data_IF_967216739054
#
_entry.id   IF_967216739054
#
_cell.length_a   1.000
_cell.length_b   1.000
_cell.length_c   1.000
_cell.angle_alpha   90.00
_cell.angle_beta   90.00
_cell.angle_gamma   90.00
#
_symmetry.space_group_name_H-M   'P 1'
#
loop_
_entity.id
_entity.type
_entity.pdbx_description
1 polymer ?
#
# COMPACT_ATOMS: atom_id res chain seq x y z
N UNK A 1 2.11 -35.61 -18.66
CA UNK A 1 0.51 -34.58 -18.96
C UNK A 1 1.69 -33.62 -18.96
N UNK A 2 1.81 -32.82 -19.94
CA UNK A 2 2.01 -31.12 -20.41
C UNK A 2 0.87 -30.46 -20.08
N UNK A 3 1.22 -29.54 -18.95
CA UNK A 3 0.50 -28.25 -18.53
C UNK A 3 0.00 -27.60 -19.35
N UNK A 4 -0.74 -26.78 -19.36
CA UNK A 4 -0.93 -25.42 -20.23
C UNK A 4 -0.35 -24.82 -20.26
N UNK A 5 0.60 -24.24 -19.15
CA UNK A 5 1.66 -23.52 -18.84
C UNK A 5 2.95 -23.78 -19.77
N UNK A 6 3.04 -25.51 -19.97
CA UNK A 6 4.11 -25.76 -20.77
C UNK A 6 3.58 -25.65 -22.05
N UNK A 7 2.72 -25.62 -22.34
CA UNK A 7 2.22 -25.38 -23.77
C UNK A 7 2.34 -24.00 -24.17
N UNK A 8 1.77 -23.22 -23.43
CA UNK A 8 2.35 -21.63 -24.34
C UNK A 8 3.58 -21.15 -23.94
N UNK A 9 4.28 -21.48 -23.02
CA UNK A 9 5.65 -21.23 -22.60
C UNK A 9 6.62 -21.52 -23.90
N UNK A 10 6.15 -23.31 -24.31
CA UNK A 10 6.76 -23.29 -25.41
C UNK A 10 6.59 -23.02 -26.83
N UNK A 11 5.36 -22.96 -26.63
CA UNK A 11 5.04 -22.13 -27.64
C UNK A 11 5.14 -20.87 -27.99
N UNK A 12 6.03 -19.88 -27.08
CA UNK A 12 6.77 -18.78 -27.04
C UNK A 12 8.12 -18.90 -27.48
N UNK A 13 8.62 -20.14 -27.12
CA UNK A 13 10.15 -20.39 -26.96
C UNK A 13 10.69 -20.52 -28.55
N UNK A 14 9.24 -21.32 -28.91
CA UNK A 14 9.70 -21.35 -30.15
C UNK A 14 9.77 -20.65 -31.81
N UNK A 15 8.39 -19.36 -31.55
CA UNK A 15 8.43 -18.21 -31.78
C UNK A 15 9.34 -17.29 -31.63
N UNK A 16 10.23 -17.51 -30.50
CA UNK A 16 11.15 -16.80 -30.35
C UNK A 16 12.62 -17.33 -30.69
N UNK A 17 12.35 -18.54 -31.21
CA UNK A 17 13.71 -19.20 -31.53
C UNK A 17 14.76 -19.79 -30.57
N UNK A 18 14.09 -19.56 -29.71
CA UNK A 18 15.04 -19.61 -27.81
C UNK A 18 14.90 -21.28 -27.75
N UNK A 19 16.23 -21.42 -27.69
CA UNK A 19 16.12 -22.96 -26.47
C UNK A 19 16.08 -22.97 -25.05
N UNK A 20 16.49 -24.01 -24.23
CA UNK A 20 16.48 -23.75 -23.02
C UNK A 20 17.37 -23.27 -22.60
N UNK A 21 17.31 -22.17 -21.24
CA UNK A 21 18.18 -21.37 -20.37
C UNK A 21 19.41 -22.14 -20.39
N UNK A 22 20.44 -22.25 -20.71
CA UNK A 22 21.96 -22.66 -19.84
C UNK A 22 22.13 -22.58 -18.90
N UNK A 23 22.24 -23.11 -18.02
CA UNK A 23 22.25 -23.06 -16.49
C UNK A 23 23.20 -22.84 -16.17
N UNK A 24 24.38 -22.09 -16.35
CA UNK A 24 24.98 -21.03 -16.15
C UNK A 24 24.21 -19.25 -15.72
N UNK A 25 23.58 -19.62 -16.97
CA UNK A 25 22.54 -18.13 -17.14
C UNK A 25 21.62 -18.40 -16.04
N UNK A 26 20.99 -19.62 -15.81
CA UNK A 26 19.53 -19.58 -15.39
C UNK A 26 19.96 -19.67 -13.32
N UNK A 27 21.31 -19.38 -13.34
CA UNK A 27 21.88 -19.54 -11.99
C UNK A 27 22.04 -18.05 -11.72
N UNK A 28 22.83 -17.67 -12.49
CA UNK A 28 22.89 -16.07 -12.42
C UNK A 28 22.05 -15.51 -12.59
N UNK A 29 20.49 -15.62 -12.81
CA UNK A 29 19.17 -14.66 -13.19
C UNK A 29 18.79 -15.22 -11.77
N UNK A 30 18.70 -16.65 -11.16
CA UNK A 30 18.36 -16.22 -9.71
C UNK A 30 19.30 -16.22 -9.11
N UNK A 31 20.30 -15.82 -9.31
CA UNK A 31 21.19 -15.00 -8.10
C UNK A 31 20.71 -13.80 -7.84
N UNK A 32 20.78 -13.16 -9.28
CA UNK A 32 20.05 -11.46 -9.37
C UNK A 32 18.74 -11.63 -8.80
N UNK A 33 17.48 -12.52 -9.25
CA UNK A 33 16.26 -12.28 -8.56
C UNK A 33 16.19 -12.04 -6.95
N UNK A 34 17.44 -12.78 -6.73
CA UNK A 34 17.67 -13.16 -4.91
C UNK A 34 18.39 -12.24 -4.37
N UNK A 35 18.97 -11.78 -5.10
CA UNK A 35 20.20 -10.89 -4.51
C UNK A 35 19.60 -9.19 -3.84
N UNK A 36 18.21 -8.63 -4.94
CA UNK A 36 17.66 -7.44 -4.44
C UNK A 36 18.19 -6.19 -5.00
N UNK A 37 19.53 -6.42 -5.80
CA UNK A 37 20.25 -5.16 -5.79
C UNK A 37 19.49 -3.78 -5.41
N UNK A 38 19.75 -3.12 -5.16
CA UNK A 38 19.47 -1.91 -4.82
C UNK A 38 20.21 -1.05 -6.14
N UNK A 39 19.32 -0.23 -7.31
CA UNK A 39 19.57 0.59 -8.16
C UNK A 39 19.98 1.93 -7.23
N UNK A 40 19.91 3.17 -8.13
CA UNK A 40 20.37 4.43 -7.82
C UNK A 40 19.15 4.91 -7.18
N UNK A 41 19.60 5.06 -5.98
CA UNK A 41 18.74 5.80 -5.26
C UNK A 41 18.99 7.57 -5.09
N UNK A 42 18.04 8.39 -5.44
CA UNK A 42 18.09 9.59 -5.57
C UNK A 42 18.77 10.04 -3.90
N UNK A 43 19.80 10.91 -3.89
CA UNK A 43 20.01 11.99 -2.52
C UNK A 43 18.84 12.64 -1.88
N UNK A 44 18.04 12.79 -2.65
CA UNK A 44 16.89 14.04 -2.33
C UNK A 44 16.63 13.40 -0.41
N UNK A 45 16.03 12.18 -0.28
CA UNK A 45 15.60 11.73 0.87
C UNK A 45 16.57 11.29 1.45
N UNK A 46 17.80 10.47 1.25
CA UNK A 46 18.42 9.19 1.55
C UNK A 46 19.33 9.94 2.69
N UNK A 47 19.35 11.18 2.58
CA UNK A 47 20.58 11.86 3.84
C UNK A 47 19.49 12.54 5.19
N UNK A 48 17.81 12.80 5.22
CA UNK A 48 17.23 13.26 5.80
C UNK A 48 16.94 12.36 6.75
N UNK A 49 17.03 13.18 7.92
CA UNK A 49 17.00 12.75 9.63
C UNK A 49 15.20 12.42 9.27
N UNK A 50 14.53 11.96 10.62
CA UNK A 50 13.14 11.49 9.92
C UNK A 50 11.87 12.52 10.85
N UNK A 51 12.65 13.49 11.08
CA UNK A 51 11.75 15.00 11.09
C UNK A 51 11.39 15.59 9.38
N UNK A 52 12.76 16.02 8.98
CA UNK A 52 12.83 16.37 7.41
C UNK A 52 12.20 15.55 6.57
N UNK A 53 12.52 13.69 6.27
CA UNK A 53 11.59 12.87 6.08
C UNK A 53 10.38 12.70 6.16
N UNK A 54 9.47 13.30 7.20
CA UNK A 54 8.17 13.25 7.21
C UNK A 54 7.74 14.78 6.52
N UNK A 55 8.57 15.70 6.61
CA UNK A 55 8.17 17.06 6.16
C UNK A 55 8.33 16.89 4.83
N UNK A 56 8.95 16.36 4.25
CA UNK A 56 9.59 16.09 2.92
C UNK A 56 8.49 15.09 2.36
N UNK A 57 8.39 14.17 3.12
CA UNK A 57 6.49 13.18 2.51
C UNK A 57 5.60 14.02 2.49
N UNK A 58 4.90 14.72 3.08
CA UNK A 58 3.95 15.66 3.61
C UNK A 58 3.83 17.11 2.35
N UNK A 59 5.39 17.78 2.33
CA UNK A 59 5.19 18.71 0.37
C UNK A 59 4.90 17.80 -0.36
N UNK A 60 5.72 16.86 -0.72
CA UNK A 60 5.23 15.86 -2.27
C UNK A 60 4.17 15.27 -2.10
N UNK A 61 3.69 14.89 -1.23
CA UNK A 61 2.05 14.31 -1.22
C UNK A 61 0.80 15.65 -1.34
N UNK A 62 1.37 17.06 -0.91
CA UNK A 62 0.50 18.01 -0.63
C UNK A 62 0.52 19.06 -2.35
N UNK A 63 1.94 18.29 -2.99
CA UNK A 63 1.92 18.98 -4.37
C UNK A 63 1.52 18.05 -5.86
N UNK A 64 1.02 17.08 -4.96
CA UNK A 64 -0.04 16.41 -5.85
C UNK A 64 -1.32 16.33 -5.41
N UNK A 65 -1.48 17.07 -4.81
CA UNK A 65 -3.63 17.68 -4.19
C UNK A 65 -3.54 16.37 -3.33
N UNK A 66 -3.12 15.50 -2.55
CA UNK A 66 -3.33 15.02 -1.36
C UNK A 66 -3.66 16.06 -0.27
N UNK A 67 -4.72 15.93 0.76
CA UNK A 67 -4.58 16.47 1.68
C UNK A 67 -3.75 15.58 2.53
N UNK A 68 -3.01 16.34 3.70
CA UNK A 68 -2.71 15.64 5.09
C UNK A 68 -3.17 16.12 6.14
N UNK A 69 -3.39 15.57 7.26
CA UNK A 69 -3.89 15.80 8.69
C UNK A 69 -2.72 15.68 9.89
N UNK A 70 -1.67 16.19 10.31
CA UNK A 70 -0.81 15.38 11.69
C UNK A 70 -2.23 15.25 12.96
N UNK A 71 -1.83 14.34 13.40
CA UNK A 71 -2.45 13.91 14.08
C UNK A 71 -1.13 13.42 15.55
N UNK A 72 -1.40 13.31 16.87
CA UNK A 72 -0.46 13.04 17.84
C UNK A 72 -0.50 11.69 18.22
N UNK A 73 -2.09 10.84 18.28
CA UNK A 73 -2.08 9.38 18.10
C UNK A 73 -3.12 8.81 17.84
N UNK A 74 -3.43 7.70 18.03
CA UNK A 74 -4.82 6.83 17.61
C UNK A 74 -5.87 7.75 17.97
N UNK A 75 -6.08 8.15 19.58
CA UNK A 75 -7.19 9.07 19.76
C UNK A 75 -7.35 10.31 19.14
N UNK A 76 -6.73 10.71 18.16
CA UNK A 76 -7.05 11.69 17.80
C UNK A 76 -8.07 11.41 16.00
N UNK A 77 -7.57 10.10 15.59
CA UNK A 77 -7.76 9.88 14.20
C UNK A 77 -9.58 10.31 14.12
N UNK A 78 -10.43 9.25 14.82
CA UNK A 78 -11.88 10.12 14.51
C UNK A 78 -12.54 11.21 14.56
N UNK A 79 -11.69 11.87 15.55
CA UNK A 79 -12.00 13.36 15.42
C UNK A 79 -11.53 14.14 14.11
N UNK A 80 -10.32 13.56 13.80
CA UNK A 80 -9.98 14.19 12.28
C UNK A 80 -10.57 13.64 11.04
N UNK A 81 -10.88 12.32 11.24
CA UNK A 81 -11.82 11.64 10.36
C UNK A 81 -12.94 11.98 10.09
N UNK A 82 -13.73 12.57 10.78
CA UNK A 82 -15.03 13.29 11.34
C UNK A 82 -14.95 15.16 10.58
N UNK A 83 -14.24 15.37 10.89
CA UNK A 83 -14.06 16.47 10.28
C UNK A 83 -13.64 16.92 8.59
N UNK A 84 -12.86 15.94 8.23
CA UNK A 84 -12.07 15.80 6.96
C UNK A 84 -13.93 15.49 6.14
N UNK A 85 -15.09 14.89 6.54
CA UNK A 85 -16.10 14.21 5.94
C UNK A 85 -17.02 15.38 6.12
N UNK A 86 -16.89 16.37 7.33
CA UNK A 86 -17.53 17.26 7.21
C UNK A 86 -17.29 18.76 6.55
N UNK A 87 -15.55 18.55 6.41
CA UNK A 87 -15.63 19.99 5.27
C UNK A 87 -15.65 19.36 4.33
N UNK A 88 -15.59 18.31 3.96
CA UNK A 88 -16.03 17.84 1.94
C UNK A 88 -17.39 17.69 1.94
N UNK A 89 -18.51 18.04 2.89
CA UNK A 89 -19.69 17.44 2.71
C UNK A 89 -20.08 16.06 2.31
N UNK A 90 -18.84 15.22 2.61
CA UNK A 90 -19.14 13.67 2.61
C UNK A 90 -20.18 12.97 3.53
N UNK A 91 -20.80 12.11 3.33
CA UNK A 91 -21.66 11.48 4.36
C UNK A 91 -20.77 10.99 5.32
N UNK A 92 -21.32 11.01 6.66
CA UNK A 92 -20.58 10.53 7.73
C UNK A 92 -20.40 9.05 8.04
N UNK A 93 -20.31 8.16 7.03
CA UNK A 93 -20.41 6.80 6.89
C UNK A 93 -19.32 6.22 5.83
N UNK A 94 -18.37 5.29 6.07
CA UNK A 94 -17.30 4.76 5.31
C UNK A 94 -16.97 3.43 5.45
N UNK A 95 -16.18 2.76 4.64
CA UNK A 95 -16.09 1.24 4.59
C UNK A 95 -14.25 1.10 5.20
N UNK A 96 -14.24 0.78 5.79
CA UNK A 96 -12.75 0.17 6.30
C UNK A 96 -12.03 -1.32 6.33
N UNK A 97 -10.77 -1.04 5.69
CA UNK A 97 -10.41 -2.16 5.77
C UNK A 97 -10.31 -2.95 7.51
N UNK A 98 -10.99 -4.38 6.88
CA UNK A 98 -10.54 -5.73 8.10
C UNK A 98 -9.38 -5.80 8.61
N UNK A 99 -8.36 -4.51 8.74
CA UNK A 99 -6.86 -4.67 9.10
C UNK A 99 -7.14 -4.57 10.59
N UNK A 100 -6.50 -5.30 11.38
CA UNK A 100 -6.20 -5.05 12.85
C UNK A 100 -5.58 -3.83 13.26
N UNK A 101 -4.55 -3.27 12.67
CA UNK A 101 -4.02 -1.81 13.35
C UNK A 101 -5.02 -1.04 12.90
N UNK A 102 -6.24 -0.85 12.45
CA UNK A 102 -7.36 -0.21 12.94
C UNK A 102 -8.47 -0.63 13.78
N UNK A 103 -8.16 -1.75 14.49
CA UNK A 103 -8.95 -2.09 15.77
C UNK A 103 -8.56 -1.18 17.18
N UNK A 104 -6.99 -0.52 16.93
CA UNK A 104 -6.78 0.03 18.35
C UNK A 104 -7.74 1.15 18.24
N UNK A 105 -7.79 1.86 17.06
CA UNK A 105 -8.81 3.47 16.99
C UNK A 105 -9.88 3.17 17.56
N UNK A 106 -10.11 4.32 18.36
CA UNK A 106 -11.45 4.41 19.52
C UNK A 106 -12.48 5.29 18.69
N UNK A 107 -13.12 4.73 17.48
CA UNK A 107 -14.31 4.62 16.80
C UNK A 107 -15.48 5.38 17.32
N UNK A 108 -15.13 4.81 18.69
CA UNK A 108 -16.98 4.96 20.00
C UNK A 108 -17.07 6.06 20.44
N UNK A 109 -15.93 6.81 19.95
CA UNK A 109 -15.24 8.70 20.23
C UNK A 109 -17.02 9.30 19.71
N UNK A 110 -16.88 8.62 18.33
CA UNK A 110 -17.95 9.23 17.11
C UNK A 110 -19.00 8.52 16.89
N UNK A 111 -19.87 8.61 18.09
CA UNK A 111 -20.93 7.77 17.74
C UNK A 111 -21.67 7.82 16.21
N UNK A 112 -22.17 9.18 15.80
CA UNK A 112 -22.47 9.77 14.26
C UNK A 112 -21.57 8.93 13.27
N UNK A 113 -20.26 8.46 13.27
CA UNK A 113 -19.43 8.18 12.18
C UNK A 113 -19.81 6.67 12.07
N UNK A 114 -20.16 6.23 10.69
CA UNK A 114 -20.90 4.49 10.70
C UNK A 114 -19.75 4.12 9.85
N UNK A 115 -19.26 3.10 10.39
CA UNK A 115 -18.13 2.33 9.67
C UNK A 115 -18.83 1.04 9.53
N UNK A 116 -18.45 0.50 8.26
CA UNK A 116 -18.76 -0.76 8.16
C UNK A 116 -17.45 -1.30 7.51
N UNK A 117 -17.25 -2.50 8.18
CA UNK A 117 -15.73 -2.96 7.84
C UNK A 117 -15.77 -4.25 6.96
N UNK A 118 -14.41 -4.13 5.84
CA UNK A 118 -14.93 -5.28 4.48
C UNK A 118 -14.57 -4.32 3.23
N UNK A 119 -14.42 -5.62 2.21
CA UNK A 119 -14.45 -4.87 0.49
C UNK A 119 -15.81 -3.20 0.40
N UNK A 120 -14.77 -2.54 -0.46
CA UNK A 120 -15.58 -1.52 -1.00
C UNK A 120 -16.83 -2.43 -1.82
N UNK A 121 -17.81 -1.63 -2.12
CA UNK A 121 -19.02 -1.83 -2.65
C UNK A 121 -18.91 -0.60 -3.67
N UNK A 122 -20.01 -0.78 -5.00
CA UNK A 122 -20.48 0.36 -5.63
C UNK A 122 -20.85 1.43 -5.14
N UNK A 123 -21.82 1.61 -4.05
CA UNK A 123 -22.54 2.86 -3.55
C UNK A 123 -21.64 3.08 -2.17
N UNK A 124 -20.51 2.69 -1.65
CA UNK A 124 -19.11 3.30 -1.18
C UNK A 124 -19.20 4.51 -1.24
N UNK A 125 -19.37 5.95 -0.83
CA UNK A 125 -18.29 6.90 -1.16
C UNK A 125 -17.01 7.25 -0.57
N UNK A 126 -16.70 6.73 0.49
CA UNK A 126 -15.61 7.11 1.66
C UNK A 126 -14.85 5.47 1.73
N UNK A 127 -13.76 5.55 1.81
CA UNK A 127 -12.96 4.19 1.98
C UNK A 127 -12.15 4.68 3.20
N UNK A 128 -11.51 4.06 4.00
CA UNK A 128 -10.38 4.21 5.01
C UNK A 128 -9.88 2.41 4.88
N UNK A 129 -8.13 2.94 4.66
CA UNK A 129 -7.35 2.11 4.82
C UNK A 129 -5.83 2.58 5.58
N UNK A 130 -5.03 1.21 6.44
CA UNK A 130 -3.57 1.54 6.70
C UNK A 130 -3.11 1.62 5.54
N UNK A 131 -1.68 2.13 5.83
CA UNK A 131 -0.63 1.96 4.79
C UNK A 131 0.00 1.03 5.26
N UNK A 132 1.35 0.67 4.37
CA UNK A 132 2.13 -0.24 4.43
C UNK A 132 3.64 0.68 5.13
N UNK A 133 3.94 1.39 3.92
CA UNK A 133 4.88 2.13 3.71
C UNK A 133 4.59 3.23 2.69
N UNK A 134 5.13 4.46 2.90
CA UNK A 134 5.02 5.94 2.57
C UNK A 134 6.08 6.36 2.39
N UNK A 135 6.72 6.82 0.78
CA UNK A 135 8.26 7.17 0.23
C UNK A 135 8.17 8.32 0.16
N UNK A 136 9.01 8.86 0.69
CA UNK A 136 9.29 10.25 1.50
C UNK A 136 9.57 11.09 0.05
N UNK A 137 10.39 10.61 -1.33
CA UNK A 137 11.03 10.87 -1.80
C UNK A 137 9.82 11.13 -3.26
N UNK A 138 8.80 10.95 -3.16
CA UNK A 138 8.02 11.03 -3.95
C UNK A 138 5.97 11.36 -3.61
N UNK A 139 5.99 11.46 -2.02
CA UNK A 139 4.51 11.66 -1.62
C UNK A 139 4.00 10.55 -2.00
N UNK A 140 4.41 9.19 -2.22
CA UNK A 140 3.97 7.83 -2.71
C UNK A 140 3.58 7.43 -1.47
N UNK A 141 2.65 6.58 -1.35
CA UNK A 141 1.70 5.88 -0.75
C UNK A 141 1.71 4.01 -1.32
N UNK A 142 2.25 3.27 -0.43
CA UNK A 142 2.74 2.14 -0.84
C UNK A 142 1.31 0.45 -0.06
N UNK A 143 0.62 0.49 -0.85
CA UNK A 143 -0.70 -0.14 -0.44
C UNK A 143 -0.20 -1.97 -0.70
N UNK A 144 -0.44 -2.49 0.39
CA UNK A 144 -0.29 -4.19 -0.08
C UNK A 144 -1.01 -4.56 0.19
N UNK A 145 -1.89 -5.60 -0.99
CA UNK A 145 -2.87 -6.51 -0.80
C UNK A 145 -3.16 -7.34 0.23
N UNK A 146 -4.25 -7.84 0.63
CA UNK A 146 -4.54 -8.91 1.45
C UNK A 146 -5.84 -9.17 1.84
N UNK A 147 -6.21 -10.34 3.06
CA UNK A 147 -7.19 -10.38 2.97
C UNK A 147 -7.71 -9.42 4.15
N UNK A 148 -6.88 -8.69 5.15
CA UNK A 148 -7.45 -7.70 5.93
C UNK A 148 -6.99 -6.47 5.19
N UNK A 149 -6.78 -5.79 3.40
CA UNK A 149 -6.37 -4.98 2.80
C UNK A 149 -7.01 -5.25 1.42
N UNK A 150 -8.48 -5.26 1.32
CA UNK A 150 -9.08 -5.37 -0.15
C UNK A 150 -8.67 -4.23 -1.18
N UNK A 151 -8.18 -4.66 -2.16
CA UNK A 151 -7.32 -3.69 -2.97
C UNK A 151 -8.96 -2.81 -3.72
N UNK A 152 -9.88 -3.36 -3.68
CA UNK A 152 -11.06 -2.56 -4.15
C UNK A 152 -11.30 -0.77 -3.24
N UNK A 153 -10.98 -1.06 -2.14
CA UNK A 153 -10.79 0.26 -0.93
C UNK A 153 -9.89 1.03 -1.41
N UNK A 154 -8.91 0.96 -2.33
CA UNK A 154 -8.24 2.23 -2.82
C UNK A 154 -8.51 2.11 -4.25
N UNK A 155 -9.22 1.92 -4.84
CA UNK A 155 -10.01 2.15 -6.38
C UNK A 155 -11.47 2.62 -6.37
N UNK A 156 -12.05 1.71 -5.65
CA UNK A 156 -13.55 2.11 -6.20
C UNK A 156 -14.33 3.58 -5.34
N UNK A 157 -14.13 3.70 -3.97
CA UNK A 157 -14.75 4.78 -3.39
C UNK A 157 -14.34 6.06 -4.21
N UNK A 158 -14.86 7.26 -4.35
CA UNK A 158 -14.52 8.20 -4.44
C UNK A 158 -13.19 9.14 -3.95
N UNK A 159 -13.95 9.30 -2.50
CA UNK A 159 -12.48 9.41 -1.26
C UNK A 159 -12.00 8.01 -0.82
N UNK A 160 -10.76 8.25 -0.60
CA UNK A 160 -9.99 7.16 -0.03
C UNK A 160 -9.15 8.28 1.11
N UNK A 161 -9.53 7.97 2.77
CA UNK A 161 -8.64 7.98 3.63
C UNK A 161 -7.56 7.13 3.95
N UNK A 162 -6.69 7.22 4.24
CA UNK A 162 -5.33 6.24 4.73
C UNK A 162 -5.03 6.73 6.01
N UNK A 163 -4.86 6.00 6.72
CA UNK A 163 -3.87 6.00 8.19
C UNK A 163 -2.07 5.74 8.01
N UNK A 164 -1.68 6.52 8.06
CA UNK A 164 0.07 6.27 7.64
C UNK A 164 0.54 7.04 9.30
N UNK A 165 1.59 5.40 9.93
CA UNK A 165 2.26 6.34 10.64
C UNK A 165 3.68 6.71 10.47
N UNK A 166 4.14 7.74 11.07
CA UNK A 166 5.44 8.31 11.04
C UNK A 166 6.17 7.98 10.39
N UNK A 167 6.41 6.30 11.19
CA UNK A 167 7.32 5.29 11.27
C UNK A 167 7.47 4.55 10.08
N UNK A 168 6.46 4.60 9.32
CA UNK A 168 6.48 3.92 7.87
C UNK A 168 6.98 4.65 7.01
N UNK A 169 7.14 5.73 7.15
CA UNK A 169 8.11 7.00 6.14
C UNK A 169 9.25 6.20 5.61
N UNK A 170 9.50 6.49 4.35
CA UNK A 170 10.93 5.47 4.28
C UNK A 170 11.21 6.57 3.24
N UNK A 171 12.76 6.68 2.69
CA UNK A 171 13.12 7.71 2.31
C UNK A 171 12.81 7.42 0.51
N UNK A 172 12.90 6.05 -0.04
CA UNK A 172 12.90 5.81 -1.23
C UNK A 172 12.26 4.46 -1.79
N UNK A 173 11.72 4.10 -2.98
CA UNK A 173 10.98 2.68 -3.34
C UNK A 173 12.01 1.55 -2.69
N UNK A 174 12.83 1.51 -2.85
CA UNK A 174 14.06 0.59 -2.63
C UNK A 174 14.08 0.06 -0.99
N UNK A 175 13.79 1.29 -0.17
CA UNK A 175 13.51 0.86 1.10
C UNK A 175 12.23 0.52 1.38
N UNK A 176 10.98 1.17 0.80
CA UNK A 176 9.15 0.40 1.04
C UNK A 176 9.54 -0.94 0.37
N UNK A 177 10.40 -1.43 -0.73
CA UNK A 177 10.28 -3.01 -1.55
C UNK A 177 11.45 -3.95 -0.32
N UNK A 178 12.31 -3.20 0.50
CA UNK A 178 12.77 -4.00 1.86
C UNK A 178 11.94 -4.25 2.82
N UNK A 179 10.96 -3.17 3.44
CA UNK A 179 9.83 -3.33 4.24
C UNK A 179 8.26 -4.39 3.83
N UNK A 180 8.35 -4.43 2.51
CA UNK A 180 7.10 -5.22 2.15
C UNK A 180 7.81 -6.75 2.01
N UNK A 181 9.26 -7.21 1.94
CA UNK A 181 9.95 -8.22 2.10
C UNK A 181 10.10 -9.01 3.33
N UNK A 182 10.67 -8.02 4.37
CA UNK A 182 10.58 -8.37 5.84
C UNK A 182 9.45 -8.86 6.29
N UNK A 183 8.35 -8.27 5.94
CA UNK A 183 7.07 -8.52 6.48
C UNK A 183 6.20 -10.02 5.71
N UNK A 184 6.77 -10.22 4.43
CA UNK A 184 6.39 -11.26 4.08
C UNK A 184 7.29 -12.15 4.73
N UNK A 185 6.44 -12.90 5.95
CA UNK A 185 6.92 -13.88 6.16
C UNK A 185 7.08 -15.57 5.40
N UNK A 186 8.44 -16.05 5.66
CA UNK A 186 8.37 -17.58 4.87
C UNK A 186 6.95 -18.23 5.90
N UNK A 187 5.81 -18.61 4.97
CA UNK A 187 4.84 -19.75 5.64
C UNK A 187 5.57 -20.49 5.59
N UNK A 188 5.55 -21.84 6.56
CA UNK A 188 5.28 -22.87 6.39
C UNK A 188 4.61 -23.68 5.38
N UNK A 189 5.09 -23.88 4.25
CA UNK A 189 4.28 -24.80 3.71
C UNK A 189 3.23 -25.49 4.64
N UNK A 190 1.63 -25.74 4.53
CA UNK A 190 0.80 -26.51 4.89
C UNK A 190 1.27 -28.16 4.52
N UNK A 191 1.19 -28.80 5.84
CA UNK A 191 1.65 -29.89 5.22
C UNK A 191 0.91 -30.84 4.22
N UNK A 192 1.09 -31.17 3.13
CA UNK A 192 0.95 -32.06 2.03
C UNK A 192 -0.14 -33.34 3.18
N UNK A 193 -1.57 -32.58 2.90
CA UNK A 193 -2.21 -34.04 3.56
C UNK A 193 -2.68 -34.79 2.09
N UNK A 194 -2.20 -36.06 2.33
CA UNK A 194 -2.33 -37.17 0.85
C UNK A 194 -3.52 -37.33 1.04
N UNK A 195 -4.55 -36.30 -0.73
CA UNK A 195 -5.42 -37.38 -0.81
C UNK A 195 -7.00 -35.97 -1.57
N UNK A 196 -5.66 -34.62 -1.56
CA UNK A 196 -6.74 -33.15 -2.02
C UNK A 196 -5.75 -32.61 -3.58
N UNK A 197 -7.02 -33.45 -4.28
CA UNK A 197 -6.87 -33.32 -5.81
C UNK A 197 -7.32 -32.10 -6.04
N UNK A 198 -7.08 -31.03 -6.88
CA UNK A 198 -7.45 -30.40 -8.10
C UNK A 198 -8.23 -28.83 -6.64
N UNK A 199 -7.27 -28.12 -6.41
CA UNK A 199 -7.55 -26.84 -5.84
C UNK A 199 -7.04 -25.92 -7.17
N UNK A 200 -7.80 -24.85 -8.04
CA UNK A 200 -7.45 -24.11 -8.85
C UNK A 200 -5.82 -23.17 -8.65
N UNK A 201 -4.90 -23.38 -9.26
CA UNK A 201 -3.67 -23.10 -8.97
C UNK A 201 -3.91 -21.61 -9.27
N UNK A 202 -3.78 -20.84 -8.42
CA UNK A 202 -3.99 -19.32 -8.12
C UNK A 202 -3.52 -18.75 -7.22
N UNK A 203 -2.88 -19.00 -6.35
CA UNK A 203 -2.07 -18.35 -5.42
C UNK A 203 -0.66 -18.06 -5.06
N UNK A 204 -0.36 -17.37 -4.88
CA UNK A 204 1.01 -17.26 -4.78
C UNK A 204 2.34 -18.53 -3.86
N UNK A 205 1.97 -19.68 -4.93
CA UNK A 205 3.37 -20.22 -4.18
C UNK A 205 4.37 -19.95 -4.13
N UNK A 206 5.08 -19.21 -3.29
CA UNK A 206 6.73 -19.29 -3.51
C UNK A 206 7.22 -20.12 -3.83
N UNK A 207 8.06 -20.63 -4.81
CA UNK A 207 8.73 -21.61 -4.93
C UNK A 207 9.86 -21.89 -3.40
N UNK A 208 9.79 -23.02 -2.92
CA UNK A 208 10.58 -23.23 -1.58
C UNK A 208 11.06 -22.29 -0.96
N UNK A 209 10.07 -21.98 -0.09
CA UNK A 209 10.66 -20.58 1.08
C UNK A 209 10.91 -19.92 1.34
N UNK A 210 10.60 -19.07 0.11
CA UNK A 210 10.73 -17.54 -0.42
C UNK A 210 9.48 -16.56 0.27
N UNK A 211 9.55 -15.62 0.69
CA UNK A 211 8.73 -14.90 1.55
C UNK A 211 7.71 -14.37 0.58
N UNK A 212 6.39 -14.58 0.96
CA UNK A 212 5.24 -14.63 0.25
C UNK A 212 4.83 -13.34 -0.15
N UNK A 213 4.68 -12.51 -0.88
CA UNK A 213 5.08 -10.88 -1.55
C UNK A 213 3.39 -11.06 -1.74
N UNK A 214 3.04 -9.46 -1.36
CA UNK A 214 1.51 -9.53 -1.10
C UNK A 214 1.36 -9.69 -2.96
N UNK A 215 -0.35 -10.12 -3.42
CA UNK A 215 -0.17 -10.48 -4.93
C UNK A 215 -0.77 -9.21 -6.03
N UNK A 216 -0.30 -7.55 -4.76
CA UNK A 216 -0.57 -6.69 -5.52
C UNK A 216 -0.12 -5.25 -4.15
N UNK A 217 1.01 -5.15 -4.78
CA UNK A 217 1.20 -3.33 -4.47
C UNK A 217 1.29 -2.58 -5.15
N UNK A 218 0.04 -1.32 -4.85
CA UNK A 218 -0.52 -0.56 -5.19
C UNK A 218 0.68 0.67 -4.70
N UNK A 219 0.95 1.68 -5.70
CA UNK A 219 1.83 2.91 -5.31
C UNK A 219 0.73 4.26 -6.05
N UNK A 220 0.27 4.88 -4.96
CA UNK A 220 -0.41 5.64 -5.25
C UNK A 220 0.44 6.90 -4.97
N UNK A 221 -0.06 8.37 -5.69
CA UNK A 221 0.90 9.30 -5.45
C UNK A 221 -0.37 10.42 -5.98
N UNK A 222 -1.14 10.81 -4.49
CA UNK A 222 -1.92 11.56 -4.94
C UNK A 222 -3.44 11.26 -5.36
N UNK A 223 -4.21 11.87 -5.68
CA UNK A 223 -6.27 11.33 -6.11
C UNK A 223 -5.83 10.84 -7.79
N UNK A 224 -6.71 10.08 -8.03
CA UNK A 224 -6.60 10.06 -9.90
C UNK A 224 -6.62 11.09 -10.52
N UNK A 225 -6.01 11.42 -11.27
CA UNK A 225 -6.24 12.19 -12.61
C UNK A 225 -5.39 11.53 -14.01
N UNK A 226 -6.39 11.91 -14.55
CA UNK A 226 -6.25 11.89 -16.52
C UNK A 226 -5.88 13.05 -16.98
N UNK A 227 -5.41 13.30 -18.17
CA UNK A 227 -5.04 14.54 -19.09
C UNK A 227 -5.37 13.60 -20.28
N UNK A 228 -5.76 12.68 -20.91
CA UNK A 228 -5.66 11.83 -22.19
C UNK A 228 -6.74 11.75 -22.94
N UNK A 229 -7.90 12.83 -21.66
CA UNK A 229 -9.52 12.86 -22.56
C UNK A 229 -9.50 14.58 -23.05
N UNK A 230 -9.24 15.13 -24.17
CA UNK A 230 -9.68 16.25 -24.82
C UNK A 230 -8.72 17.40 -24.06
N UNK A 231 -7.70 17.17 -23.72
CA UNK A 231 -6.40 18.21 -23.10
C UNK A 231 -6.85 18.77 -21.64
N UNK A 232 -8.11 17.80 -21.03
CA UNK A 232 -8.92 18.36 -20.14
C UNK A 232 -8.17 17.32 -18.79
N UNK A 233 -7.91 18.09 -17.43
CA UNK A 233 -7.74 17.23 -16.14
C UNK A 233 -9.10 16.66 -15.88
N UNK A 234 -9.51 15.29 -15.66
CA UNK A 234 -10.50 14.39 -15.53
C UNK A 234 -10.03 13.96 -13.76
N UNK A 235 -10.90 14.13 -13.16
CA UNK A 235 -10.25 13.66 -11.14
C UNK A 235 -11.44 12.37 -11.31
N UNK A 236 -10.73 10.97 -10.84
CA UNK A 236 -11.73 10.56 -10.55
C UNK A 236 -12.01 9.14 -11.84
N UNK A 237 -11.45 9.43 -12.93
CA UNK A 237 -11.27 8.35 -13.91
C UNK A 237 -10.88 6.81 -13.51
N UNK A 238 -9.97 6.70 -12.81
CA UNK A 238 -9.05 5.18 -12.97
C UNK A 238 -9.11 5.15 -11.08
N UNK A 239 -9.80 5.53 -10.46
CA UNK A 239 -9.40 5.87 -8.40
C UNK A 239 -10.00 7.04 -7.86
N UNK A 240 -10.05 7.67 -6.58
CA UNK A 240 -10.46 8.19 -6.00
C UNK A 240 -10.01 9.63 -6.16
N UNK A 241 -10.91 10.70 -6.44
CA UNK A 241 -11.29 11.89 -6.34
C UNK A 241 -10.28 12.43 -5.35
N UNK A 242 -10.46 12.49 -4.34
CA UNK A 242 -9.72 12.73 -3.07
C UNK A 242 -9.19 11.34 -2.47
N UNK A 243 -7.54 12.23 -2.38
CA UNK A 243 -6.78 11.34 -1.39
C UNK A 243 -6.36 12.18 -0.09
N UNK A 244 -6.92 11.62 1.41
CA UNK A 244 -6.97 12.07 2.22
C UNK A 244 -5.84 10.93 3.52
N UNK A 245 -4.85 11.68 3.90
CA UNK A 245 -3.80 10.83 4.65
C UNK A 245 -3.81 11.48 5.95
N UNK A 246 -4.31 11.00 7.14
CA UNK A 246 -4.03 10.64 8.26
C UNK A 246 -2.73 10.27 8.84
N UNK A 247 -2.15 11.20 9.20
CA UNK A 247 -0.45 11.03 9.49
C UNK A 247 -0.44 10.98 11.20
N UNK A 248 0.00 10.15 11.99
CA UNK A 248 0.12 9.82 12.89
C UNK A 248 1.54 10.12 13.54
N UNK A 249 2.06 11.31 13.98
CA UNK A 249 3.52 11.63 14.17
C UNK A 249 3.23 11.96 15.73
N UNK A 250 3.67 10.63 16.62
CA UNK A 250 4.12 10.75 17.86
C UNK A 250 5.19 11.62 18.23
N UNK A 251 6.22 12.59 17.36
CA UNK A 251 7.48 13.25 17.94
C UNK A 251 6.53 14.63 18.37
N UNK A 252 5.59 15.01 17.82
CA UNK A 252 5.10 16.27 18.46
C UNK A 252 4.73 16.33 19.62
N UNK A 253 4.26 15.17 20.15
CA UNK A 253 4.01 14.86 21.42
C UNK A 253 5.20 15.33 22.50
N UNK A 254 6.34 15.27 21.81
CA UNK A 254 7.92 14.97 23.11
C UNK A 254 8.16 16.93 22.98
N UNK A 255 7.57 17.38 22.03
CA UNK A 255 8.41 18.87 21.65
C UNK A 255 7.07 19.77 22.51
N UNK A 256 5.89 18.97 22.63
CA UNK A 256 4.74 20.27 23.41
C UNK A 256 4.80 19.79 24.86
N UNK A 257 5.70 19.02 25.83
CA UNK A 257 5.76 18.56 26.78
C UNK A 257 6.18 19.55 27.58
N UNK A 258 5.27 20.13 28.46
CA UNK A 258 6.53 21.17 29.55
C UNK A 258 7.36 20.62 30.09
N UNK A 259 8.48 21.14 30.49
CA UNK A 259 9.72 20.77 31.29
C UNK A 259 9.32 19.98 32.40
N UNK A 260 10.00 18.90 33.00
CA UNK A 260 9.76 18.65 34.38
C UNK A 260 10.21 19.69 35.39
N UNK A 261 9.03 20.07 35.90
CA UNK A 261 9.17 20.91 37.26
C UNK A 261 9.60 20.57 38.55
#
# INVERSE_FOLDING_TARGET
MTTARDEILGGIRRALWRGPLPADKAAELTERVAAHRRNRVPARAAALDRAARIDLFVAMAEEVQTTVARVSSDQDIPAEVARYLAAENLPAELVAAPDPSLDTIPWDTRPLLRIRRGRAEAHDAVSLTPCLAAVAETGTLMLASGPGTPTTLNFLPDTHIVVLRAGQIVASYEDGWDLIRARASPHPAPPLLAGEVDRPTGGPEGADGAPLLPRTVNLITGPSRTGDIEQRIQLGAHGPRRLHIVLIDETEVAANAPPPG
#
